data_IF_804155994580
#
_entry.id   IF_804155994580
#
_cell.length_a   1.000
_cell.length_b   1.000
_cell.length_c   1.000
_cell.angle_alpha   90.00
_cell.angle_beta   90.00
_cell.angle_gamma   90.00
#
_symmetry.space_group_name_H-M   'P 1'
#
loop_
_entity.id
_entity.type
_entity.pdbx_description
1 polymer ?
#
# COMPACT_ATOMS: atom_id res chain seq x y z
N UNK A 1 42.55 -54.94 13.68
CA UNK A 1 43.13 -56.37 13.86
C UNK A 1 41.59 -57.34 14.01
N UNK A 2 41.53 -58.28 13.27
CA UNK A 2 41.32 -59.04 13.43
C UNK A 2 39.93 -59.38 12.35
N UNK A 3 40.19 -60.48 11.37
CA UNK A 3 40.05 -62.11 11.64
C UNK A 3 38.66 -62.47 11.93
N UNK A 4 37.89 -63.28 10.66
CA UNK A 4 38.50 -64.52 10.32
C UNK A 4 36.86 -65.12 9.89
N UNK A 5 36.93 -65.67 8.52
CA UNK A 5 36.61 -66.67 7.74
C UNK A 5 35.96 -67.75 8.17
N UNK A 6 35.53 -67.95 6.89
CA UNK A 6 35.13 -69.21 6.38
C UNK A 6 34.33 -70.18 6.90
N UNK A 7 32.92 -71.42 6.16
CA UNK A 7 33.14 -72.12 5.00
C UNK A 7 32.06 -72.96 4.67
N UNK A 8 32.02 -72.83 3.56
CA UNK A 8 31.21 -74.07 2.93
C UNK A 8 30.17 -75.11 3.44
N UNK A 9 28.83 -75.40 2.34
CA UNK A 9 29.32 -76.46 1.46
C UNK A 9 27.90 -76.59 0.42
N UNK A 10 28.44 -76.36 -0.92
CA UNK A 10 27.22 -77.32 -1.79
C UNK A 10 26.78 -78.24 -1.59
N UNK A 11 25.43 -78.05 -2.29
CA UNK A 11 24.29 -79.24 -2.49
C UNK A 11 23.33 -78.20 -3.80
N UNK A 12 23.83 -79.43 -4.73
CA UNK A 12 23.18 -79.41 -5.85
C UNK A 12 21.65 -80.11 -5.98
N UNK A 13 20.79 -79.44 -6.39
CA UNK A 13 19.85 -79.90 -6.29
C UNK A 13 19.25 -79.56 -7.84
N UNK A 14 19.12 -80.54 -8.77
CA UNK A 14 18.40 -80.21 -10.01
C UNK A 14 16.82 -80.47 -9.94
N UNK A 15 16.11 -79.52 -9.93
CA UNK A 15 14.49 -79.61 -10.76
C UNK A 15 14.34 -78.91 -11.72
N UNK A 16 14.29 -79.44 -12.41
CA UNK A 16 13.21 -78.62 -13.63
C UNK A 16 11.70 -79.01 -13.72
N UNK A 17 11.41 -77.09 -13.26
CA UNK A 17 10.69 -76.90 -13.39
C UNK A 17 9.94 -76.40 -14.25
N UNK A 18 8.67 -76.38 -15.21
CA UNK A 18 8.09 -75.92 -16.29
C UNK A 18 8.17 -74.27 -16.26
N UNK A 19 9.14 -73.44 -16.99
CA UNK A 19 8.21 -72.25 -16.72
C UNK A 19 7.23 -71.75 -16.95
N UNK A 20 6.29 -71.74 -16.33
CA UNK A 20 5.40 -70.72 -16.89
C UNK A 20 5.46 -69.43 -16.46
N UNK A 21 5.47 -69.01 -17.87
CA UNK A 21 5.98 -67.52 -18.75
C UNK A 21 4.27 -66.82 -17.59
N UNK A 22 5.30 -66.02 -16.86
CA UNK A 22 4.80 -64.44 -15.87
C UNK A 22 4.23 -64.33 -17.29
N UNK A 23 2.99 -63.65 -17.47
CA UNK A 23 2.39 -62.86 -18.11
C UNK A 23 2.03 -61.88 -17.58
N UNK A 24 3.59 -60.67 -17.78
CA UNK A 24 3.80 -59.37 -17.14
C UNK A 24 2.66 -58.75 -17.66
N UNK A 25 1.74 -58.00 -16.70
CA UNK A 25 0.57 -57.32 -16.65
C UNK A 25 1.57 -55.86 -16.80
N UNK A 26 1.09 -55.49 -18.44
CA UNK A 26 1.45 -54.51 -18.81
C UNK A 26 0.54 -53.53 -17.44
N UNK A 27 2.08 -52.58 -16.95
CA UNK A 27 1.62 -51.50 -16.19
C UNK A 27 0.63 -50.63 -16.94
N UNK A 28 -0.44 -49.94 -16.30
CA UNK A 28 -1.31 -49.09 -16.80
C UNK A 28 -0.67 -48.12 -17.16
N UNK A 29 -0.57 -47.40 -18.22
CA UNK A 29 0.24 -45.86 -18.85
C UNK A 29 0.08 -44.79 -17.73
N UNK A 30 1.06 -44.64 -17.16
CA UNK A 30 1.40 -43.78 -16.28
C UNK A 30 0.69 -42.79 -16.20
N UNK A 31 -0.61 -41.95 -15.99
CA UNK A 31 -0.86 -40.82 -17.15
C UNK A 31 -0.45 -39.52 -16.66
N UNK A 32 1.19 -39.18 -17.34
CA UNK A 32 1.82 -38.21 -16.85
C UNK A 32 0.98 -37.12 -16.35
N UNK A 33 0.81 -36.41 -14.92
CA UNK A 33 0.45 -35.45 -13.96
C UNK A 33 0.64 -34.40 -15.19
N UNK A 34 -0.31 -34.26 -15.76
CA UNK A 34 -0.22 -32.69 -16.83
C UNK A 34 -0.19 -31.86 -15.52
N UNK A 35 1.21 -31.01 -15.44
CA UNK A 35 1.46 -30.34 -14.25
C UNK A 35 0.99 -29.10 -14.79
N UNK A 36 -0.23 -28.92 -14.59
CA UNK A 36 -0.96 -27.34 -14.42
C UNK A 36 -0.13 -25.84 -14.65
N UNK A 37 0.83 -25.69 -15.18
CA UNK A 37 1.62 -24.52 -14.50
C UNK A 37 0.35 -23.58 -13.61
N UNK A 38 0.36 -23.35 -12.33
CA UNK A 38 -0.53 -22.48 -11.73
C UNK A 38 -0.51 -21.30 -12.36
N UNK A 39 -1.58 -20.90 -12.63
CA UNK A 39 -1.69 -19.53 -13.75
C UNK A 39 -1.07 -18.35 -12.15
N UNK A 40 -0.05 -17.60 -12.67
CA UNK A 40 0.39 -16.86 -11.64
C UNK A 40 0.02 -15.52 -12.62
N UNK A 41 -0.86 -14.64 -11.48
CA UNK A 41 -1.25 -13.58 -11.87
C UNK A 41 -0.93 -12.68 -12.95
N UNK A 42 -0.98 -12.10 -13.63
CA UNK A 42 -0.15 -11.23 -14.28
C UNK A 42 -0.56 -9.77 -14.00
N UNK A 43 0.09 -9.36 -13.54
CA UNK A 43 -0.01 -7.46 -12.65
C UNK A 43 0.18 -6.51 -13.88
N UNK A 44 0.52 -6.33 -14.61
CA UNK A 44 1.18 -5.89 -15.65
C UNK A 44 -0.06 -5.16 -16.74
N UNK A 45 -0.36 -4.08 -16.95
CA UNK A 45 -1.37 -3.27 -17.28
C UNK A 45 -2.33 -2.04 -16.86
N UNK A 46 -2.72 -1.44 -17.63
CA UNK A 46 -3.03 -0.18 -16.65
C UNK A 46 -4.67 -0.67 -16.02
N UNK A 47 -4.71 0.21 -14.66
CA UNK A 47 -5.98 0.02 -14.06
C UNK A 47 -6.24 1.05 -13.56
N UNK A 48 -7.38 1.31 -13.31
CA UNK A 48 -8.76 2.36 -12.49
C UNK A 48 -9.25 1.40 -11.10
N UNK A 49 -9.73 2.29 -10.33
CA UNK A 49 -9.83 2.00 -9.16
C UNK A 49 -10.57 3.22 -8.56
N UNK A 50 -11.17 2.54 -7.33
CA UNK A 50 -11.69 3.64 -6.32
C UNK A 50 -11.63 3.20 -5.17
N UNK A 51 -10.81 3.70 -3.66
CA UNK A 51 -10.63 4.25 -2.38
C UNK A 51 -11.38 4.82 -1.66
N UNK A 52 -11.06 4.21 -0.42
CA UNK A 52 -11.61 5.26 0.90
C UNK A 52 -10.84 4.38 1.81
N UNK A 53 -10.73 5.15 2.74
CA UNK A 53 -9.88 5.27 4.28
C UNK A 53 -10.59 6.28 4.96
N UNK A 54 -9.44 6.22 6.36
CA UNK A 54 -9.76 6.85 7.23
C UNK A 54 -7.93 8.04 7.57
N UNK A 55 -7.56 9.37 8.01
CA UNK A 55 -6.94 9.82 7.91
C UNK A 55 -6.53 10.16 9.62
N UNK A 56 -5.36 10.17 10.07
CA UNK A 56 -5.38 10.60 11.35
C UNK A 56 -3.90 11.27 11.59
N UNK A 57 -3.60 12.58 12.44
CA UNK A 57 -2.39 12.99 11.97
C UNK A 57 -2.84 14.39 13.30
N UNK A 58 -1.50 14.61 13.17
CA UNK A 58 -1.47 15.54 14.43
C UNK A 58 -1.05 16.79 14.05
N UNK A 59 -1.10 18.52 14.26
CA UNK A 59 -0.39 19.31 13.44
C UNK A 59 -0.18 19.99 15.07
N UNK A 60 0.97 20.57 14.99
CA UNK A 60 1.47 21.74 15.92
C UNK A 60 1.79 22.91 15.22
N UNK A 61 0.65 24.44 15.80
CA UNK A 61 0.88 25.07 15.14
C UNK A 61 1.84 26.09 16.42
N UNK A 62 2.71 26.67 15.85
CA UNK A 62 3.59 27.41 16.96
C UNK A 62 3.74 29.38 16.09
N UNK A 63 2.97 29.41 17.00
CA UNK A 63 2.70 31.14 17.35
C UNK A 63 4.28 31.71 18.12
N UNK A 64 5.01 32.29 16.97
CA UNK A 64 6.51 32.61 17.49
C UNK A 64 6.43 34.63 18.65
N UNK A 65 5.09 35.12 17.78
CA UNK A 65 4.79 36.37 18.57
C UNK A 65 4.30 36.28 20.25
N UNK A 66 3.51 34.82 20.15
CA UNK A 66 3.18 34.81 21.75
C UNK A 66 3.75 33.45 22.58
N UNK A 67 4.40 33.09 21.68
CA UNK A 67 5.75 31.86 22.80
C UNK A 67 4.78 30.94 23.12
N UNK A 68 3.75 30.56 22.13
CA UNK A 68 2.81 29.13 22.55
C UNK A 68 2.70 28.34 21.72
N UNK A 69 2.62 27.35 21.79
CA UNK A 69 1.76 26.32 20.61
C UNK A 69 1.02 25.50 21.20
N UNK A 70 -0.20 25.17 20.04
CA UNK A 70 -1.46 24.55 20.25
C UNK A 70 -0.94 23.23 19.60
N UNK A 71 -1.12 21.84 20.01
CA UNK A 71 -1.36 20.74 19.20
C UNK A 71 -2.62 20.24 18.97
N UNK A 72 -3.22 20.23 17.81
CA UNK A 72 -4.39 19.21 18.03
C UNK A 72 -4.57 18.31 16.95
N UNK A 73 -5.32 17.29 17.26
CA UNK A 73 -5.56 16.04 16.40
C UNK A 73 -6.43 16.80 14.97
N UNK A 74 -5.95 16.24 14.26
CA UNK A 74 -6.73 15.73 12.69
C UNK A 74 -7.01 14.82 12.58
N UNK A 75 -8.42 14.38 12.23
CA UNK A 75 -9.20 13.49 11.64
C UNK A 75 -9.89 13.33 10.41
N UNK A 76 -10.26 12.47 9.73
CA UNK A 76 -11.40 12.54 9.15
C UNK A 76 -11.22 11.21 7.97
N UNK A 77 -12.53 11.16 7.08
CA UNK A 77 -12.66 10.13 6.42
C UNK A 77 -11.97 11.00 4.58
N UNK A 78 -11.69 9.60 3.92
CA UNK A 78 -11.77 10.28 2.21
C UNK A 78 -11.97 9.19 1.38
N UNK A 79 -12.41 9.71 0.25
CA UNK A 79 -12.90 8.62 -0.82
C UNK A 79 -12.16 9.11 -2.41
N UNK A 80 -11.77 8.21 -2.75
CA UNK A 80 -11.56 8.90 -4.35
C UNK A 80 -10.69 7.82 -5.23
N UNK A 81 -10.71 8.62 -6.06
CA UNK A 81 -10.38 7.63 -7.50
C UNK A 81 -8.71 7.23 -8.14
N UNK A 82 -8.23 5.79 -8.15
CA UNK A 82 -7.22 5.70 -8.36
C UNK A 82 -6.72 5.33 -9.84
N UNK A 83 -5.76 6.21 -10.93
CA UNK A 83 -5.38 5.29 -11.87
C UNK A 83 -3.72 5.24 -11.85
N UNK A 84 -3.33 3.53 -12.29
CA UNK A 84 -2.21 3.09 -12.50
C UNK A 84 -1.33 2.51 -13.70
N UNK A 85 -0.49 2.57 -13.73
CA UNK A 85 0.28 1.17 -14.72
C UNK A 85 1.07 0.23 -13.48
N UNK A 86 1.08 -0.65 -13.72
CA UNK A 86 2.27 -1.88 -13.27
C UNK A 86 2.93 -2.50 -14.65
N UNK A 87 4.30 -3.05 -14.69
CA UNK A 87 5.37 -3.54 -15.39
C UNK A 87 5.67 -4.83 -14.38
N UNK A 88 5.25 -6.27 -14.78
CA UNK A 88 5.94 -7.32 -14.24
C UNK A 88 7.11 -7.82 -15.03
N UNK A 89 7.68 -7.97 -14.17
CA UNK A 89 9.18 -8.88 -14.72
C UNK A 89 9.71 -9.72 -13.69
N UNK A 90 8.93 -11.22 -13.98
CA UNK A 90 9.16 -12.38 -13.25
C UNK A 90 8.35 -12.24 -11.50
N UNK A 91 8.60 -12.00 -10.85
CA UNK A 91 7.91 -12.19 -9.59
C UNK A 91 8.21 -10.33 -8.89
N UNK A 92 8.96 -9.52 -9.76
CA UNK A 92 8.91 -8.42 -9.65
C UNK A 92 7.70 -7.76 -10.35
N UNK A 93 7.23 -6.36 -9.33
CA UNK A 93 6.23 -5.37 -10.39
C UNK A 93 6.42 -4.08 -9.63
N UNK A 94 6.89 -3.37 -10.92
CA UNK A 94 7.12 -2.35 -10.64
C UNK A 94 5.88 -1.19 -11.61
N UNK A 95 5.88 0.00 -10.69
CA UNK A 95 4.47 0.48 -11.61
C UNK A 95 4.57 2.40 -11.47
N UNK A 96 3.47 3.13 -11.39
CA UNK A 96 2.91 4.03 -11.44
C UNK A 96 1.47 4.21 -11.19
N UNK A 97 1.36 5.27 -9.59
CA UNK A 97 -0.45 5.14 -9.57
C UNK A 97 -0.36 6.92 -9.20
N UNK A 98 -1.33 7.40 -9.49
CA UNK A 98 -1.97 8.81 -9.30
C UNK A 98 -3.15 8.65 -8.70
N UNK A 99 -3.50 9.07 -7.74
CA UNK A 99 -4.73 9.08 -6.58
C UNK A 99 -5.15 10.66 -6.70
N UNK A 100 -6.52 10.57 -6.72
CA UNK A 100 -7.53 11.90 -6.14
C UNK A 100 -8.26 11.60 -5.21
N UNK A 101 -8.38 12.23 -3.87
CA UNK A 101 -9.71 11.99 -3.16
C UNK A 101 -10.01 13.75 -2.73
N UNK A 102 -11.73 13.22 -2.20
CA UNK A 102 -11.86 14.47 -1.57
C UNK A 102 -12.42 13.71 -0.38
N UNK A 103 -11.66 14.65 0.89
CA UNK A 103 -11.35 14.74 2.36
C UNK A 103 -12.06 15.49 3.04
N UNK A 104 -12.81 14.60 4.00
CA UNK A 104 -13.38 15.32 5.05
C UNK A 104 -12.59 15.74 6.60
N UNK A 105 -11.17 15.99 6.27
CA UNK A 105 -10.36 15.97 7.64
C UNK A 105 -10.22 17.57 7.58
N UNK A 106 -10.53 17.17 9.26
CA UNK A 106 -11.37 18.36 10.12
C UNK A 106 -10.19 18.98 11.25
N UNK A 107 -10.19 19.37 12.01
CA UNK A 107 -9.68 19.63 13.06
C UNK A 107 -9.49 21.31 14.13
N UNK A 108 -10.15 21.19 15.11
CA UNK A 108 -10.35 22.72 15.47
C UNK A 108 -9.67 22.80 17.30
N UNK A 109 -8.99 24.21 17.55
CA UNK A 109 -8.72 24.27 18.68
C UNK A 109 -9.34 25.61 18.64
N UNK A 110 -8.95 25.89 19.71
CA UNK A 110 -9.18 27.29 20.84
C UNK A 110 -7.60 28.18 20.30
N UNK A 111 -7.81 29.26 19.50
CA UNK A 111 -6.96 29.75 19.43
C UNK A 111 -6.36 30.85 20.82
N UNK A 112 -4.88 31.34 20.34
CA UNK A 112 -4.85 32.01 21.48
C UNK A 112 -5.44 33.48 21.73
N UNK A 113 -6.18 33.79 20.72
CA UNK A 113 -7.20 34.88 20.98
C UNK A 113 -8.50 34.84 21.55
N UNK A 114 -8.65 36.08 22.78
CA UNK A 114 -10.11 35.27 23.43
C UNK A 114 -10.93 35.17 22.32
N UNK A 115 -12.13 34.40 22.72
CA UNK A 115 -12.88 34.24 21.81
C UNK A 115 -13.34 33.93 20.15
N UNK A 116 -12.24 33.27 19.88
CA UNK A 116 -11.69 32.91 18.06
C UNK A 116 -11.79 31.64 18.19
N UNK A 117 -12.39 31.00 17.30
CA UNK A 117 -12.09 29.65 16.95
C UNK A 117 -10.93 29.06 15.74
N UNK A 118 -10.47 28.23 15.70
CA UNK A 118 -9.45 28.13 14.51
C UNK A 118 -9.76 26.53 14.42
N UNK A 119 -10.18 26.50 12.85
CA UNK A 119 -10.82 25.71 12.09
C UNK A 119 -9.75 25.09 11.21
N UNK A 120 -8.75 23.87 11.19
CA UNK A 120 -8.20 23.57 9.67
C UNK A 120 -9.39 22.65 9.04
N UNK A 121 -8.83 22.56 7.75
CA UNK A 121 -9.83 21.83 7.08
C UNK A 121 -9.23 21.52 5.94
N UNK A 122 -9.17 20.15 5.49
CA UNK A 122 -8.35 19.36 4.39
C UNK A 122 -9.62 19.12 3.46
N UNK A 123 -9.70 19.44 2.00
CA UNK A 123 -11.05 19.28 1.19
C UNK A 123 -10.76 18.24 0.21
N UNK A 124 -9.52 17.98 -0.58
CA UNK A 124 -8.66 17.43 -1.15
C UNK A 124 -7.31 16.90 -0.73
N UNK A 125 -7.08 15.72 -1.33
CA UNK A 125 -5.77 15.04 -1.36
C UNK A 125 -5.70 14.48 -2.65
N UNK A 126 -4.16 14.41 -3.34
CA UNK A 126 -3.68 14.26 -4.24
C UNK A 126 -2.67 13.28 -4.11
N UNK A 127 -2.31 11.98 -5.01
CA UNK A 127 -0.62 12.03 -4.72
C UNK A 127 -0.53 11.38 -6.20
N UNK A 128 1.03 11.25 -6.22
CA UNK A 128 1.41 10.81 -7.56
C UNK A 128 2.92 10.10 -7.38
N UNK A 129 2.84 8.68 -7.11
CA UNK A 129 3.87 7.79 -6.45
C UNK A 129 3.97 6.76 -7.24
N UNK A 130 6.07 6.03 -7.30
CA UNK A 130 5.66 4.88 -7.62
C UNK A 130 5.47 3.84 -6.58
N UNK A 131 5.50 2.47 -6.97
CA UNK A 131 5.57 1.08 -6.28
C UNK A 131 6.25 0.41 -6.80
N UNK A 132 6.93 -0.49 -6.04
CA UNK A 132 7.83 -1.90 -6.28
C UNK A 132 6.66 -2.69 -5.27
N UNK A 133 6.47 -3.85 -5.77
CA UNK A 133 5.55 -5.37 -5.12
C UNK A 133 7.00 -6.69 -5.62
N UNK A 134 6.28 -7.37 -4.98
CA UNK A 134 6.78 -8.99 -4.71
C UNK A 134 5.25 -9.73 -5.28
N UNK A 135 4.99 -10.42 -6.47
CA UNK A 135 3.82 -11.32 -6.84
C UNK A 135 4.37 -12.56 -6.39
N UNK A 136 3.14 -12.62 -5.51
CA UNK A 136 3.06 -14.14 -4.40
C UNK A 136 1.89 -14.48 -5.09
N UNK A 137 1.57 -15.67 -6.56
CA UNK A 137 0.73 -15.97 -6.86
C UNK A 137 -0.32 -15.10 -7.25
N UNK A 138 -1.69 -14.76 -6.45
CA UNK A 138 -2.39 -13.94 -6.73
C UNK A 138 -2.18 -12.00 -5.36
N UNK A 139 -1.27 -12.93 -4.87
CA UNK A 139 -1.23 -11.77 -3.59
C UNK A 139 0.38 -10.82 -4.04
N UNK A 140 0.20 -9.13 -4.03
CA UNK A 140 1.42 -8.19 -4.33
C UNK A 140 1.18 -7.22 -3.14
N UNK A 141 2.42 -7.82 -1.78
CA UNK A 141 2.81 -6.70 -1.14
C UNK A 141 3.50 -5.99 -2.05
N UNK A 142 3.73 -4.44 -1.50
CA UNK A 142 4.38 -3.40 -2.40
C UNK A 142 5.07 -2.55 -1.02
N UNK A 143 5.13 -1.49 -1.49
CA UNK A 143 5.78 -0.65 -0.70
C UNK A 143 5.73 0.69 -2.04
N UNK A 144 5.46 1.51 -1.57
CA UNK A 144 5.46 3.44 -3.11
C UNK A 144 5.89 4.27 -1.89
N UNK A 145 5.98 4.86 -2.89
CA UNK A 145 6.42 6.61 -2.30
C UNK A 145 5.95 7.73 -3.24
N UNK A 146 5.90 8.80 -3.49
CA UNK A 146 6.05 9.96 -4.31
C UNK A 146 5.69 11.28 -3.31
N UNK A 147 5.27 12.34 -4.55
CA UNK A 147 4.82 13.21 -4.26
C UNK A 147 3.36 13.29 -3.24
N UNK A 148 2.48 14.28 -2.63
CA UNK A 148 1.58 14.45 -2.06
C UNK A 148 1.12 15.97 -2.50
N UNK A 149 -0.02 16.33 -2.51
CA UNK A 149 -0.52 17.42 -3.18
C UNK A 149 -1.71 17.70 -2.10
N UNK A 150 -2.18 18.79 -1.87
CA UNK A 150 -3.62 18.72 -0.67
C UNK A 150 -3.79 21.15 -0.58
N UNK A 151 -5.25 20.41 -0.51
CA UNK A 151 -5.56 21.95 0.13
C UNK A 151 -5.67 22.00 1.11
N UNK A 152 -4.98 23.08 2.58
CA UNK A 152 -5.26 23.36 3.23
C UNK A 152 -6.38 24.51 3.28
N UNK A 153 -7.39 24.32 4.04
CA UNK A 153 -8.21 25.86 4.17
C UNK A 153 -8.00 25.74 5.68
N UNK A 154 -7.84 27.08 6.18
CA UNK A 154 -7.73 27.37 7.75
C UNK A 154 -9.16 28.77 7.75
N UNK A 155 -9.74 28.58 8.68
CA UNK A 155 -10.71 29.36 9.22
C UNK A 155 -10.41 29.72 10.15
N UNK A 156 -10.62 31.65 10.22
CA UNK A 156 -10.73 32.17 11.68
C UNK A 156 -11.82 33.29 11.72
N UNK A 157 -12.56 32.66 12.80
CA UNK A 157 -14.08 33.63 13.11
C UNK A 157 -13.52 34.73 13.79
N UNK A 158 -13.65 36.26 13.67
CA UNK A 158 -14.56 36.08 12.23
C UNK A 158 -13.78 37.07 11.76
N UNK A 159 -12.56 36.91 11.45
CA UNK A 159 -11.64 37.76 10.84
C UNK A 159 -11.53 37.19 9.21
N UNK A 160 -11.41 35.77 9.13
CA UNK A 160 -11.31 35.42 7.42
C UNK A 160 -11.18 33.63 7.11
N UNK A 161 -11.50 33.59 6.19
CA UNK A 161 -10.96 32.38 5.34
C UNK A 161 -9.42 32.69 4.54
N UNK A 162 -8.64 31.49 4.40
CA UNK A 162 -7.46 31.35 3.67
C UNK A 162 -7.39 29.58 3.03
N UNK A 163 -7.42 29.91 1.83
CA UNK A 163 -6.95 28.57 1.30
C UNK A 163 -5.52 28.47 0.04
N UNK A 164 -4.73 27.34 0.64
CA UNK A 164 -3.45 27.19 -0.16
C UNK A 164 -3.13 25.71 -0.23
N UNK A 165 -2.67 25.57 -1.68
CA UNK A 165 -2.69 24.35 -1.78
C UNK A 165 -1.06 24.13 -1.66
N UNK A 166 -0.92 23.16 -0.95
CA UNK A 166 0.72 22.82 -0.55
C UNK A 166 1.44 21.45 -1.00
N UNK A 167 2.80 21.30 -1.48
CA UNK A 167 2.95 19.99 -2.28
C UNK A 167 3.69 19.45 -0.72
N UNK A 168 4.14 17.98 -0.68
CA UNK A 168 4.69 17.03 0.30
C UNK A 168 5.12 15.65 -0.50
N UNK A 169 5.50 14.97 0.42
CA UNK A 169 5.62 13.46 0.02
C UNK A 169 4.93 12.75 0.78
N UNK A 170 5.33 11.38 0.32
CA UNK A 170 4.57 10.25 0.93
C UNK A 170 5.10 9.02 0.61
N UNK A 171 4.85 8.20 1.67
CA UNK A 171 5.41 7.02 1.38
C UNK A 171 4.60 5.95 2.29
N UNK A 172 4.76 4.68 2.01
CA UNK A 172 4.15 3.71 2.92
C UNK A 172 4.44 2.30 1.86
N UNK A 173 3.11 1.94 2.45
CA UNK A 173 3.21 0.20 1.53
C UNK A 173 1.52 -0.22 1.71
N UNK A 174 1.62 -1.77 1.36
CA UNK A 174 -0.01 -2.73 1.25
C UNK A 174 0.23 -3.59 0.93
N UNK A 175 -0.70 -3.76 0.28
CA UNK A 175 -0.77 -5.48 -0.22
C UNK A 175 -2.03 -5.29 -1.01
N UNK A 176 -1.99 -6.02 -2.42
CA UNK A 176 -3.33 -5.94 -2.94
C UNK A 176 -3.46 -7.46 -3.79
N UNK A 177 -4.52 -7.79 -3.58
CA UNK A 177 -5.36 -9.30 -3.80
C UNK A 177 -6.08 -9.72 -5.28
N UNK A 178 -5.45 -9.90 -6.07
CA UNK A 178 -6.33 -10.46 -7.72
C UNK A 178 -7.24 -11.63 -7.06
N UNK A 179 -8.63 -10.97 -7.08
CA UNK A 179 -10.14 -12.10 -7.27
C UNK A 179 -10.06 -12.21 -8.64
N UNK A 180 -9.61 -12.05 -9.43
CA UNK A 180 -9.75 -12.61 -11.08
C UNK A 180 -8.77 -11.86 -12.01
N UNK A 181 -9.01 -12.16 -12.96
CA UNK A 181 -7.73 -11.66 -14.15
C UNK A 181 -8.29 -9.96 -14.03
N UNK A 182 -9.42 -9.15 -14.12
CA UNK A 182 -9.82 -7.99 -14.44
C UNK A 182 -9.53 -7.01 -12.59
N UNK A 183 -10.11 -7.29 -11.57
CA UNK A 183 -10.27 -7.39 -10.27
C UNK A 183 -9.33 -7.54 -9.55
N UNK A 184 -8.93 -7.01 -8.85
CA UNK A 184 -8.19 -6.70 -7.26
C UNK A 184 -8.86 -5.87 -6.41
N UNK A 185 -8.26 -6.27 -4.97
CA UNK A 185 -8.81 -5.33 -3.78
C UNK A 185 -7.56 -4.96 -3.26
N UNK A 186 -7.13 -3.89 -2.71
CA UNK A 186 -5.95 -3.31 -1.71
C UNK A 186 -6.26 -2.55 -0.55
N UNK A 187 -4.89 -2.77 0.30
CA UNK A 187 -5.54 -2.34 1.67
C UNK A 187 -3.80 -1.65 1.67
N UNK A 188 -3.88 -0.48 2.01
CA UNK A 188 -2.68 0.69 1.96
C UNK A 188 -2.80 1.39 3.37
N UNK A 189 -1.50 1.30 3.74
CA UNK A 189 -0.90 2.61 4.81
C UNK A 189 -0.31 3.42 4.21
N UNK A 190 -0.38 4.89 4.33
CA UNK A 190 0.50 5.92 3.75
C UNK A 190 0.91 7.03 5.09
N UNK A 191 2.02 7.12 4.77
CA UNK A 191 2.41 8.24 5.86
C UNK A 191 2.60 9.69 4.48
N UNK A 192 2.09 10.55 4.84
CA UNK A 192 1.82 12.02 4.54
C UNK A 192 2.40 12.89 5.01
N UNK A 193 3.23 13.86 4.46
CA UNK A 193 3.69 15.14 5.02
C UNK A 193 4.02 16.16 4.27
N UNK A 194 2.75 17.08 4.45
CA UNK A 194 3.02 18.48 3.74
C UNK A 194 4.03 19.15 4.03
N UNK A 195 4.42 20.41 3.20
CA UNK A 195 5.37 20.96 3.20
C UNK A 195 4.69 22.45 3.94
N UNK A 196 5.41 23.12 5.02
CA UNK A 196 5.00 23.79 6.04
C UNK A 196 4.24 25.15 5.58
N UNK A 197 3.20 25.53 6.02
CA UNK A 197 2.27 26.46 5.95
C UNK A 197 3.38 27.45 6.49
N UNK A 198 3.39 28.70 5.58
CA UNK A 198 4.15 29.72 6.06
C UNK A 198 3.60 30.65 5.29
N UNK A 199 2.55 31.18 6.24
CA UNK A 199 1.82 32.77 5.97
C UNK A 199 2.65 34.17 6.60
N UNK A 200 2.74 34.93 6.23
CA UNK A 200 3.85 36.19 6.27
C UNK A 200 2.11 37.27 6.39
N UNK A 201 2.60 38.50 7.65
CA UNK A 201 1.80 39.35 8.09
C UNK A 201 1.94 40.13 6.58
N UNK A 202 0.75 41.09 6.43
CA UNK A 202 -0.11 41.11 7.22
C UNK A 202 -1.40 40.18 7.04
N UNK A 203 -1.19 38.75 5.86
CA UNK A 203 -2.15 38.01 5.87
C UNK A 203 -2.78 37.25 6.85
N UNK A 204 -1.85 37.23 7.46
CA UNK A 204 -2.12 35.64 8.76
C UNK A 204 -2.34 36.89 10.24
N UNK A 205 -3.69 37.60 9.78
CA UNK A 205 -3.77 38.28 11.23
C UNK A 205 -3.04 39.06 12.01
N UNK A 206 -2.02 39.31 11.46
CA UNK A 206 -0.97 40.01 12.37
C UNK A 206 -0.25 39.46 13.54
N UNK A 207 -0.45 37.57 13.31
CA UNK A 207 0.43 37.33 14.62
C UNK A 207 1.81 36.36 13.69
N UNK A 208 2.65 37.24 13.17
CA UNK A 208 3.57 36.95 12.72
C UNK A 208 3.51 35.14 11.68
N UNK A 209 4.75 34.66 11.33
CA UNK A 209 5.39 33.73 10.49
C UNK A 209 4.32 32.57 11.00
N UNK A 210 3.55 31.76 10.89
CA UNK A 210 2.50 30.67 11.28
C UNK A 210 3.31 29.20 10.52
N UNK A 211 3.82 28.45 11.67
CA UNK A 211 4.69 27.21 10.53
C UNK A 211 4.01 26.48 11.21
N UNK A 212 3.18 25.33 10.47
CA UNK A 212 2.97 24.50 10.91
C UNK A 212 3.27 23.13 9.88
N UNK A 213 4.09 21.89 9.92
CA UNK A 213 4.12 20.71 9.67
C UNK A 213 3.13 19.92 9.63
N UNK A 214 2.37 19.69 8.41
CA UNK A 214 1.43 18.69 8.40
C UNK A 214 1.65 17.43 8.26
N UNK A 215 0.97 16.11 9.17
CA UNK A 215 1.73 15.38 9.01
C UNK A 215 0.85 14.11 9.34
N UNK A 216 0.48 13.12 8.44
CA UNK A 216 -1.16 12.30 8.31
C UNK A 216 -0.63 11.22 8.25
N UNK A 217 -0.99 9.78 8.79
CA UNK A 217 -1.46 8.77 8.88
C UNK A 217 -2.74 8.32 7.99
N UNK A 218 -2.45 7.73 6.78
CA UNK A 218 -3.53 7.14 6.05
C UNK A 218 -3.62 5.77 5.91
N UNK A 219 -4.77 5.16 6.49
CA UNK A 219 -4.97 3.51 6.21
C UNK A 219 -6.37 3.41 5.44
N UNK A 220 -6.12 3.11 3.91
CA UNK A 220 -7.21 3.07 3.34
C UNK A 220 -7.64 1.54 2.46
N UNK A 221 -8.51 1.55 1.95
CA UNK A 221 -8.63 0.25 1.32
C UNK A 221 -9.15 0.77 -0.22
N UNK A 222 -9.19 -0.20 -0.66
CA UNK A 222 -9.87 -0.11 -2.48
C UNK A 222 -9.85 -1.21 -3.46
N UNK A 223 -10.49 -1.03 -4.65
CA UNK A 223 -10.94 -1.68 -5.81
C UNK A 223 -10.55 -1.58 -6.94
N UNK A 224 -9.33 -2.33 -7.77
CA UNK A 224 -8.92 -1.85 -8.88
C UNK A 224 -9.52 -2.98 -9.67
N UNK A 225 -9.57 -1.83 -11.16
CA UNK A 225 -10.05 -3.12 -12.54
C UNK A 225 -8.87 -2.97 -13.35
N UNK A 226 -8.44 -3.87 -13.69
CA UNK A 226 -6.86 -3.90 -14.72
C UNK A 226 -7.73 -4.47 -15.61
N UNK A 227 -7.22 -3.57 -16.72
CA UNK A 227 -7.39 -3.71 -18.52
C UNK A 227 -6.48 -4.47 -19.12
N UNK A 228 -6.37 -5.77 -19.42
CA UNK A 228 -5.62 -7.07 -19.55
C UNK A 228 -6.11 -7.52 -21.50
#
# INVERSE_FOLDING_TARGET
MNKLALLLAAAAGLFGGPALGADMAVPPPVESAVFQPTRVYEWTGFYLGVNGGYAAGHSRVTFPALGSTADFLLQGALVGGTLGVNFQAGPIVWGMEGDIGLADISGGTTCPTPGATCTVRNRWLGTVRGRVGWAINNWLPYITGGMAFGETRVSVVPTGNQSTTHGGWTAGGGVEVALNRNWSVKAEYLFVQLDNFSCAAPTCFGLGSVSAPFREHLVRGGINYTFN
#
